data_IF_085361800627
#
_entry.id   IF_085361800627
#
_cell.length_a   1.000
_cell.length_b   1.000
_cell.length_c   1.000
_cell.angle_alpha   90.00
_cell.angle_beta   90.00
_cell.angle_gamma   90.00
#
_symmetry.space_group_name_H-M   'P 1'
#
loop_
_entity.id
_entity.type
_entity.pdbx_description
1 polymer ?
#
# COMPACT_ATOMS: atom_id res chain seq x y z
N UNK A 1 31.24 17.60 13.03
CA UNK A 1 32.01 17.57 11.70
C UNK A 1 31.03 18.16 10.67
N UNK A 2 30.74 19.55 10.44
CA UNK A 2 30.07 20.00 8.93
C UNK A 2 31.11 20.31 8.08
N UNK A 3 31.35 19.83 6.90
CA UNK A 3 32.42 20.28 5.86
C UNK A 3 31.78 21.41 5.56
N UNK A 4 32.39 22.35 5.44
CA UNK A 4 32.81 24.14 5.54
C UNK A 4 31.66 24.32 4.07
N UNK A 5 31.25 23.93 3.24
CA UNK A 5 30.28 24.09 2.09
C UNK A 5 28.91 24.06 2.56
N UNK A 6 28.11 24.95 2.61
CA UNK A 6 26.52 25.17 3.66
C UNK A 6 25.71 25.32 2.60
N UNK A 7 26.35 25.40 1.17
CA UNK A 7 25.49 25.42 -0.31
C UNK A 7 25.58 24.68 -1.22
N UNK A 8 26.44 23.22 -0.50
CA UNK A 8 26.76 22.14 -1.67
C UNK A 8 25.69 21.09 -2.82
N UNK A 9 24.58 21.38 -1.95
CA UNK A 9 23.61 20.62 -2.61
C UNK A 9 22.61 21.57 -3.66
N UNK A 10 23.14 23.13 -3.87
CA UNK A 10 22.26 23.81 -5.05
C UNK A 10 23.41 23.81 -6.04
N UNK A 11 22.74 23.36 -6.87
CA UNK A 11 22.82 23.39 -8.16
C UNK A 11 23.08 24.11 -9.24
N UNK A 12 21.80 25.18 -8.56
CA UNK A 12 21.53 26.34 -9.65
C UNK A 12 22.58 27.76 -8.81
N UNK A 13 22.75 28.74 -9.40
CA UNK A 13 22.63 29.61 -9.14
C UNK A 13 21.72 30.90 -8.72
N UNK A 14 22.23 31.02 -7.39
CA UNK A 14 21.42 32.15 -6.78
C UNK A 14 20.92 33.36 -7.50
N UNK A 15 21.71 33.58 -8.06
CA UNK A 15 21.65 35.04 -9.05
C UNK A 15 20.53 34.63 -10.34
N UNK A 16 19.83 33.12 -10.99
CA UNK A 16 19.28 32.76 -11.74
C UNK A 16 17.65 33.37 -10.98
N UNK A 17 16.93 34.55 -11.93
CA UNK A 17 15.60 34.79 -11.96
C UNK A 17 14.35 33.86 -11.87
N UNK A 18 15.04 32.44 -12.34
CA UNK A 18 13.61 31.79 -12.73
C UNK A 18 14.11 30.93 -10.90
N UNK A 19 15.63 30.96 -9.94
CA UNK A 19 15.36 30.60 -9.40
C UNK A 19 14.50 31.52 -7.62
N UNK A 20 14.86 32.28 -7.83
CA UNK A 20 14.25 33.04 -7.20
C UNK A 20 12.83 33.19 -7.14
N UNK A 21 11.87 33.31 -8.42
CA UNK A 21 10.44 33.54 -8.75
C UNK A 21 10.08 32.29 -8.23
N UNK A 22 10.43 31.05 -8.11
CA UNK A 22 10.44 30.03 -7.93
C UNK A 22 10.51 29.58 -6.30
N UNK A 23 11.62 30.30 -5.41
CA UNK A 23 11.50 30.64 -3.71
C UNK A 23 10.80 31.63 -3.79
N UNK A 24 9.97 32.58 -4.12
CA UNK A 24 9.28 33.98 -3.82
C UNK A 24 7.78 33.01 -3.63
N UNK A 25 7.58 32.01 -4.72
CA UNK A 25 6.12 31.36 -4.40
C UNK A 25 6.14 30.77 -3.84
N UNK A 26 6.65 29.96 -2.91
CA UNK A 26 6.94 28.97 -1.64
C UNK A 26 6.10 30.09 -0.63
N UNK A 27 5.12 29.21 0.26
CA UNK A 27 4.16 29.56 1.39
C UNK A 27 5.35 29.30 2.96
N UNK A 28 5.82 28.26 2.55
CA UNK A 28 6.46 27.77 3.86
C UNK A 28 7.71 28.74 4.03
N UNK A 29 8.39 29.31 4.73
CA UNK A 29 9.18 30.02 5.21
C UNK A 29 10.35 29.01 5.61
N UNK A 30 9.97 28.09 5.96
CA UNK A 30 11.55 27.01 6.39
C UNK A 30 11.56 25.99 5.14
N UNK A 31 10.85 25.67 4.23
CA UNK A 31 11.19 24.82 3.45
C UNK A 31 11.96 26.27 2.44
N UNK A 32 11.43 27.22 2.20
CA UNK A 32 12.24 28.33 1.20
C UNK A 32 13.76 28.54 2.24
N UNK A 33 14.07 28.35 3.06
CA UNK A 33 15.95 28.39 3.71
C UNK A 33 16.44 26.84 3.58
N UNK A 34 16.05 25.67 3.50
CA UNK A 34 16.03 24.37 3.91
C UNK A 34 16.76 24.45 1.91
N UNK A 35 15.63 24.92 0.86
CA UNK A 35 15.84 25.00 -0.29
C UNK A 35 16.73 25.98 -0.46
N UNK A 36 17.26 26.96 -0.47
CA UNK A 36 18.48 27.51 -0.45
C UNK A 36 20.00 27.14 0.07
N UNK A 37 19.52 26.00 0.69
CA UNK A 37 20.73 25.07 0.64
C UNK A 37 21.11 23.69 -0.23
N UNK A 38 19.53 23.76 -1.12
CA UNK A 38 19.69 22.82 -2.22
C UNK A 38 19.29 21.35 -1.31
N UNK A 39 18.20 21.77 -0.21
CA UNK A 39 17.61 20.54 0.38
C UNK A 39 15.99 20.80 0.22
N UNK A 40 15.15 20.11 -0.13
CA UNK A 40 13.70 19.83 -0.13
C UNK A 40 13.45 19.44 0.75
N UNK A 41 12.42 19.86 0.98
CA UNK A 41 11.26 18.24 2.29
C UNK A 41 10.24 18.92 2.04
N UNK A 42 8.93 17.40 2.17
CA UNK A 42 8.09 17.26 1.68
C UNK A 42 6.99 17.12 2.95
N UNK A 43 5.82 17.47 3.22
CA UNK A 43 5.24 16.62 4.25
C UNK A 43 3.54 16.21 3.83
N UNK A 44 2.64 15.82 4.63
CA UNK A 44 1.28 15.63 4.49
C UNK A 44 0.41 17.33 4.31
N UNK A 45 1.23 17.78 4.89
CA UNK A 45 0.67 19.26 5.46
C UNK A 45 0.95 20.60 3.82
N UNK A 46 1.96 19.68 3.56
CA UNK A 46 2.39 21.12 2.41
C UNK A 46 1.92 21.57 1.25
N UNK A 47 1.54 22.77 0.78
CA UNK A 47 0.17 23.17 0.11
C UNK A 47 1.29 22.00 -1.20
N UNK A 48 0.13 21.96 -2.20
CA UNK A 48 0.43 21.50 -3.94
C UNK A 48 1.23 22.39 -4.54
N UNK A 49 1.20 23.38 -4.08
CA UNK A 49 2.12 24.46 -5.10
C UNK A 49 3.45 24.45 -4.37
N UNK A 50 3.53 24.16 -3.34
CA UNK A 50 5.03 24.20 -2.86
C UNK A 50 5.71 22.30 -3.27
N UNK A 51 4.70 21.62 -3.24
CA UNK A 51 5.00 20.36 -3.84
C UNK A 51 5.40 20.12 -5.09
N UNK A 52 4.37 20.99 -6.19
CA UNK A 52 4.98 21.23 -7.54
C UNK A 52 6.58 22.09 -7.82
N UNK A 53 6.58 23.13 -6.57
CA UNK A 53 7.92 23.14 -6.77
C UNK A 53 9.07 22.58 -6.56
N UNK A 54 8.71 22.03 -5.12
CA UNK A 54 10.16 21.00 -4.98
C UNK A 54 10.36 20.24 -6.36
N UNK A 55 8.84 19.38 -6.44
CA UNK A 55 9.07 18.32 -7.38
C UNK A 55 9.95 19.11 -8.79
N UNK A 56 9.55 19.96 -9.62
CA UNK A 56 9.77 20.65 -10.49
C UNK A 56 11.50 20.93 -10.19
N UNK A 57 11.86 21.61 -9.02
CA UNK A 57 14.05 21.75 -8.70
C UNK A 57 14.06 20.77 -8.51
N UNK A 58 13.97 19.45 -8.30
CA UNK A 58 14.33 18.06 -7.87
C UNK A 58 14.58 17.43 -9.08
N UNK A 59 13.80 17.15 -10.59
CA UNK A 59 13.72 16.84 -11.48
C UNK A 59 14.63 17.64 -12.52
N UNK A 60 14.58 18.71 -12.42
CA UNK A 60 15.99 19.98 -12.97
C UNK A 60 17.32 19.81 -12.53
N UNK A 61 17.52 18.93 -11.40
CA UNK A 61 19.04 18.62 -10.59
C UNK A 61 18.83 20.44 -9.84
N UNK A 62 18.07 20.99 -9.81
CA UNK A 62 18.32 22.21 -9.24
C UNK A 62 18.94 22.36 -7.63
N UNK A 63 18.28 21.26 -6.52
CA UNK A 63 18.47 21.21 -5.73
C UNK A 63 19.00 19.47 -5.85
N UNK A 64 19.61 19.16 -5.07
CA UNK A 64 20.29 17.54 -4.47
C UNK A 64 19.60 16.77 -3.91
N UNK A 65 18.66 17.22 -2.39
CA UNK A 65 18.30 16.17 -1.64
C UNK A 65 16.92 16.59 -1.58
N UNK A 66 15.99 15.85 -1.66
CA UNK A 66 14.43 15.95 -1.35
C UNK A 66 14.60 14.80 -0.22
N UNK A 67 13.78 15.31 1.10
CA UNK A 67 13.05 14.69 2.05
C UNK A 67 11.74 14.55 2.08
N UNK A 68 11.02 13.10 2.06
CA UNK A 68 9.55 12.76 1.68
C UNK A 68 9.60 11.66 2.76
N UNK A 69 8.28 11.92 3.47
CA UNK A 69 7.65 10.88 4.48
C UNK A 69 6.86 9.86 3.90
N UNK A 70 6.95 9.07 4.34
CA UNK A 70 6.72 7.60 4.29
C UNK A 70 4.96 7.44 3.91
N UNK A 71 4.55 8.24 4.18
CA UNK A 71 2.62 8.82 3.69
C UNK A 71 2.44 8.79 2.57
N UNK A 72 4.06 9.88 1.31
CA UNK A 72 3.91 10.47 0.40
C UNK A 72 4.71 9.69 -0.82
N UNK A 73 5.34 8.36 -0.78
CA UNK A 73 5.85 8.37 -1.41
C UNK A 73 5.34 7.65 -2.83
N UNK A 74 3.99 7.04 -2.48
CA UNK A 74 3.41 6.99 -3.30
C UNK A 74 2.86 8.30 -4.65
N UNK A 75 2.63 9.28 -3.94
CA UNK A 75 2.26 10.57 -4.51
C UNK A 75 3.01 11.34 -5.00
N UNK A 76 4.32 11.18 -5.24
CA UNK A 76 5.55 11.74 -5.73
C UNK A 76 5.82 11.41 -6.98
N UNK A 77 6.08 12.72 -8.12
CA UNK A 77 6.70 12.49 -9.47
C UNK A 77 7.81 12.97 -9.03
N UNK A 78 9.04 12.11 -8.37
CA UNK A 78 10.70 12.27 -8.50
C UNK A 78 11.15 11.18 -8.65
N UNK A 79 12.44 10.93 -9.24
CA UNK A 79 13.49 9.64 -8.97
C UNK A 79 14.68 10.23 -9.03
N UNK A 80 15.37 9.42 -8.07
CA UNK A 80 17.07 10.03 -8.08
C UNK A 80 17.95 8.71 -7.88
N UNK A 81 19.57 9.13 -8.20
CA UNK A 81 20.06 8.23 -8.46
C UNK A 81 20.56 7.41 -6.83
N UNK A 82 20.59 8.13 -5.60
CA UNK A 82 20.84 7.80 -4.12
C UNK A 82 18.97 7.62 -3.67
N UNK A 83 18.28 6.97 -3.14
CA UNK A 83 17.30 6.74 -1.88
C UNK A 83 17.69 5.88 -1.12
N UNK A 84 17.95 6.78 0.07
CA UNK A 84 17.69 6.26 1.64
C UNK A 84 16.59 6.72 1.97
N UNK A 85 16.10 5.12 2.61
CA UNK A 85 14.82 4.84 3.51
C UNK A 85 15.90 4.92 5.05
N UNK A 86 15.06 5.46 5.70
CA UNK A 86 15.88 5.82 6.93
C UNK A 86 15.11 5.53 7.82
N UNK A 87 14.91 4.33 8.52
CA UNK A 87 14.55 2.90 9.21
C UNK A 87 13.16 2.96 8.75
N UNK A 88 12.66 1.32 8.86
CA UNK A 88 11.44 0.66 7.99
C UNK A 88 10.63 0.34 9.07
N UNK A 89 10.13 1.32 10.08
CA UNK A 89 9.07 1.43 11.19
C UNK A 89 8.19 2.07 11.48
N UNK A 90 7.34 2.29 11.73
CA UNK A 90 6.55 3.65 12.14
C UNK A 90 5.39 3.23 13.25
N UNK A 91 5.18 3.77 13.56
CA UNK A 91 4.13 3.85 15.13
C UNK A 91 2.80 3.82 14.49
N UNK A 92 1.85 2.93 15.25
CA UNK A 92 0.43 2.07 14.99
C UNK A 92 0.15 3.52 16.71
N UNK A 93 -0.88 3.78 16.34
CA UNK A 93 -1.12 4.59 17.98
C UNK A 93 -2.26 3.60 17.82
N UNK A 94 -3.28 3.22 17.21
CA UNK A 94 -4.27 1.90 18.02
C UNK A 94 -3.19 0.81 18.21
N UNK A 95 -2.71 0.39 17.80
CA UNK A 95 -1.86 -0.91 18.78
C UNK A 95 -0.66 -0.56 19.92
N UNK A 96 -0.56 0.53 20.15
CA UNK A 96 0.64 1.21 20.83
C UNK A 96 2.26 0.65 20.31
N UNK A 97 2.12 0.42 19.13
CA UNK A 97 3.31 -0.57 18.80
C UNK A 97 4.16 0.22 17.72
N UNK A 98 5.62 -0.37 17.45
CA UNK A 98 5.86 -0.45 15.72
C UNK A 98 5.80 -1.09 15.31
N UNK A 99 5.20 -0.80 13.93
CA UNK A 99 5.12 -1.96 12.97
C UNK A 99 5.97 -1.33 12.06
N UNK A 100 6.11 -2.67 11.05
CA UNK A 100 6.63 -2.97 9.88
C UNK A 100 6.20 -2.19 8.76
N UNK A 101 7.45 -1.61 7.95
CA UNK A 101 6.99 -1.42 6.62
C UNK A 101 6.66 -2.24 5.69
N UNK A 102 5.16 -2.63 4.82
CA UNK A 102 5.30 -3.50 4.18
C UNK A 102 6.33 -3.69 3.09
N UNK A 103 6.76 -5.00 2.58
CA UNK A 103 7.76 -5.20 1.74
C UNK A 103 7.84 -4.42 0.60
N UNK A 104 6.35 -4.30 -0.06
CA UNK A 104 5.69 -3.99 -1.14
C UNK A 104 5.75 -2.55 -0.94
N UNK A 105 5.84 -1.72 -0.17
CA UNK A 105 5.99 -0.13 0.21
C UNK A 105 7.86 -0.29 0.22
N UNK A 106 8.62 -0.84 0.96
CA UNK A 106 9.74 -0.64 0.58
C UNK A 106 10.57 -1.11 -0.70
N UNK A 107 9.63 -1.92 -1.74
CA UNK A 107 10.42 -2.40 -2.97
C UNK A 107 9.73 -0.98 -3.52
N UNK A 108 8.89 -0.29 -3.56
CA UNK A 108 8.30 0.90 -4.26
C UNK A 108 8.95 2.48 -4.11
N UNK A 109 9.55 1.99 -2.66
CA UNK A 109 10.79 3.47 -2.20
C UNK A 109 12.52 3.00 -2.77
N UNK A 110 12.70 1.70 -3.08
CA UNK A 110 13.53 1.26 -3.99
C UNK A 110 13.82 1.49 -5.55
N UNK A 111 12.56 1.08 -5.63
CA UNK A 111 12.44 1.74 -7.16
C UNK A 111 12.00 2.96 -7.66
N UNK A 112 11.67 3.99 -7.09
CA UNK A 112 12.31 5.70 -6.99
C UNK A 112 13.81 5.93 -7.23
N UNK A 113 14.62 5.18 -6.87
CA UNK A 113 15.99 5.37 -7.26
C UNK A 113 16.15 4.58 -8.38
N UNK A 114 15.78 4.99 -9.66
CA UNK A 114 15.63 4.78 -11.37
C UNK A 114 15.42 5.93 -11.96
N UNK A 115 16.95 6.20 -12.66
CA UNK A 115 17.24 7.51 -13.90
C UNK A 115 17.70 6.90 -14.89
N UNK A 116 16.80 5.80 -16.03
CA UNK A 116 17.45 4.76 -16.58
C UNK A 116 18.20 6.43 -18.22
N UNK A 117 17.48 7.20 -18.36
CA UNK A 117 18.07 8.21 -19.50
C UNK A 117 19.02 8.89 -19.00
N UNK A 118 19.55 8.86 -17.36
CA UNK A 118 20.77 10.21 -16.78
C UNK A 118 21.71 9.36 -16.09
N UNK A 119 21.48 7.94 -15.60
CA UNK A 119 22.36 7.23 -14.44
C UNK A 119 22.51 6.21 -15.13
N UNK A 120 23.87 4.96 -15.36
CA UNK A 120 24.44 3.95 -16.02
C UNK A 120 23.94 3.00 -14.58
N UNK A 121 23.92 3.49 -13.52
CA UNK A 121 23.22 2.71 -12.01
C UNK A 121 22.48 2.96 -10.95
N UNK A 122 22.40 2.71 -10.12
CA UNK A 122 21.76 3.51 -9.25
C UNK A 122 21.65 2.70 -8.05
N UNK A 123 21.46 3.66 -6.80
CA UNK A 123 21.94 3.08 -5.45
C UNK A 123 20.80 3.35 -4.27
N UNK A 124 20.57 2.32 -3.69
CA UNK A 124 19.46 2.59 -2.77
C UNK A 124 20.28 2.08 -1.38
N UNK A 125 20.42 2.94 -0.17
CA UNK A 125 20.38 2.96 1.35
C UNK A 125 19.23 3.15 2.06
N UNK A 126 19.11 1.23 2.50
CA UNK A 126 18.16 1.04 3.59
C UNK A 126 18.59 0.85 5.47
N UNK A 127 18.09 1.63 5.75
CA UNK A 127 18.61 2.03 7.63
C UNK A 127 17.45 1.36 7.98
N UNK A 128 17.64 0.17 8.91
CA UNK A 128 16.71 -1.06 9.14
C UNK A 128 17.33 -1.09 11.13
N UNK A 129 16.41 -1.35 11.82
CA UNK A 129 16.52 -2.41 13.07
C UNK A 129 17.58 -3.62 12.28
N UNK A 130 18.88 -4.07 13.08
CA UNK A 130 19.48 -5.37 12.60
C UNK A 130 18.75 -6.55 12.78
N UNK A 131 17.79 -6.70 13.58
CA UNK A 131 16.62 -7.98 13.25
C UNK A 131 15.61 -7.82 12.39
N UNK A 132 15.86 -6.75 11.47
CA UNK A 132 15.03 -7.04 10.21
C UNK A 132 15.86 -7.35 8.68
N UNK A 133 16.91 -6.55 9.25
CA UNK A 133 18.18 -6.57 7.70
C UNK A 133 17.97 -7.80 7.32
N UNK A 134 17.92 -8.85 7.55
CA UNK A 134 18.10 -10.39 6.70
C UNK A 134 16.58 -10.79 5.95
N UNK A 135 15.72 -10.26 6.79
CA UNK A 135 14.22 -10.27 5.94
C UNK A 135 14.10 -9.17 4.87
N UNK A 136 14.70 -8.01 5.02
CA UNK A 136 14.41 -7.21 4.05
C UNK A 136 15.37 -7.84 2.92
N UNK A 137 16.93 -7.68 3.01
CA UNK A 137 17.75 -8.29 2.09
C UNK A 137 17.16 -9.45 1.40
N UNK A 138 16.09 -10.36 2.08
CA UNK A 138 16.15 -11.46 1.37
C UNK A 138 14.59 -11.00 -0.04
N UNK A 139 13.51 -10.06 0.39
CA UNK A 139 12.89 -10.04 -0.31
C UNK A 139 13.35 -8.86 -0.94
N UNK A 140 14.22 -8.08 -1.05
CA UNK A 140 14.76 -7.14 -2.11
C UNK A 140 15.84 -8.06 -2.96
N UNK A 141 15.78 -9.03 -3.07
CA UNK A 141 16.83 -9.79 -3.80
C UNK A 141 15.97 -10.84 -4.19
N UNK A 142 15.05 -11.65 -4.10
CA UNK A 142 14.26 -12.97 -4.50
C UNK A 142 12.87 -12.10 -4.46
N UNK A 143 12.10 -12.54 -5.30
CA UNK A 143 10.87 -12.60 -5.87
C UNK A 143 10.23 -12.72 -4.62
N UNK A 144 8.86 -11.72 -4.66
CA UNK A 144 8.26 -11.74 -3.37
C UNK A 144 7.13 -12.71 -3.53
N UNK A 145 7.06 -13.73 -2.56
CA UNK A 145 5.37 -14.41 -2.47
C UNK A 145 4.67 -13.53 -1.91
N UNK A 146 3.36 -13.43 -3.11
CA UNK A 146 2.31 -13.10 -3.10
C UNK A 146 1.00 -14.26 -2.36
N UNK A 147 0.09 -13.70 -1.35
CA UNK A 147 -0.79 -14.59 -0.68
C UNK A 147 -1.86 -13.88 -1.02
N UNK A 148 -2.83 -14.50 -1.01
CA UNK A 148 -4.06 -14.14 -0.82
C UNK A 148 -4.85 -14.03 0.06
N UNK A 149 -5.35 -12.70 1.36
CA UNK A 149 -6.11 -12.53 2.37
C UNK A 149 -7.76 -12.40 2.53
N UNK A 150 -8.62 -12.40 1.25
CA UNK A 150 -9.79 -12.68 1.13
C UNK A 150 -10.90 -13.60 2.37
N UNK A 151 -10.17 -14.18 2.28
CA UNK A 151 -10.70 -15.09 3.49
C UNK A 151 -11.07 -14.37 4.43
N UNK A 152 -10.48 -13.25 5.15
CA UNK A 152 -10.81 -11.89 6.21
C UNK A 152 -11.71 -11.15 6.07
N UNK A 153 -12.04 -11.06 4.40
CA UNK A 153 -12.54 -9.56 4.05
C UNK A 153 -13.48 -10.11 3.15
N UNK A 154 -13.98 -11.77 2.95
CA UNK A 154 -15.19 -12.53 2.36
C UNK A 154 -16.55 -11.87 2.51
N UNK A 155 -17.20 -11.27 3.34
CA UNK A 155 -18.68 -10.89 3.94
C UNK A 155 -18.84 -9.69 2.64
N UNK A 156 -18.17 -8.31 2.52
CA UNK A 156 -18.35 -7.56 1.69
C UNK A 156 -18.68 -8.05 0.62
N UNK A 157 -17.53 -8.68 0.18
CA UNK A 157 -17.64 -9.40 -0.96
C UNK A 157 -19.40 -10.06 -1.51
N UNK A 158 -19.39 -10.98 -0.78
CA UNK A 158 -20.56 -11.79 -0.62
C UNK A 158 -21.70 -11.51 -0.81
N UNK A 159 -21.75 -10.68 0.32
CA UNK A 159 -22.85 -9.52 0.20
C UNK A 159 -23.10 -8.84 -1.24
N UNK A 160 -22.15 -7.95 -1.47
CA UNK A 160 -22.49 -7.20 -3.20
C UNK A 160 -22.38 -8.59 -4.53
N UNK A 161 -22.30 -9.52 -4.03
CA UNK A 161 -22.63 -10.99 -5.37
C UNK A 161 -23.76 -11.13 -4.89
N UNK A 162 -24.37 -11.50 -3.94
CA UNK A 162 -25.33 -12.12 -3.93
C UNK A 162 -26.73 -10.79 -4.10
N UNK A 163 -26.25 -9.70 -3.67
CA UNK A 163 -27.71 -8.34 -4.26
C UNK A 163 -27.76 -8.15 -5.41
N UNK A 164 -26.06 -8.11 -6.83
CA UNK A 164 -26.12 -8.43 -8.06
C UNK A 164 -26.46 -9.65 -8.69
N UNK A 165 -27.55 -11.06 -7.56
CA UNK A 165 -27.66 -11.88 -7.98
C UNK A 165 -26.41 -12.95 -9.00
N UNK A 166 -25.34 -12.63 -8.78
CA UNK A 166 -24.10 -13.29 -8.95
C UNK A 166 -24.48 -15.08 -8.52
N UNK A 167 -24.78 -14.71 -6.89
CA UNK A 167 -24.35 -15.71 -6.13
C UNK A 167 -26.04 -15.72 -5.75
N UNK A 168 -26.57 -16.76 -5.89
CA UNK A 168 -28.06 -17.06 -5.49
C UNK A 168 -28.30 -17.94 -4.70
N UNK A 169 -27.37 -19.07 -4.77
CA UNK A 169 -27.61 -20.19 -4.20
C UNK A 169 -26.16 -20.69 -3.17
N UNK A 170 -25.73 -21.44 -2.00
CA UNK A 170 -24.35 -22.27 -1.54
C UNK A 170 -23.67 -22.50 -2.77
N UNK A 171 -24.58 -23.35 -3.51
CA UNK A 171 -23.36 -23.66 -4.83
C UNK A 171 -22.82 -23.10 -5.57
N UNK A 172 -23.26 -21.46 -5.84
CA UNK A 172 -22.87 -20.54 -6.37
C UNK A 172 -21.62 -20.12 -6.15
N UNK A 173 -21.89 -19.70 -4.60
CA UNK A 173 -20.94 -19.54 -3.57
C UNK A 173 -19.68 -20.05 -3.54
N UNK A 174 -19.36 -20.90 -3.52
CA UNK A 174 -18.37 -22.22 -3.86
C UNK A 174 -17.52 -21.57 -5.31
N UNK A 175 -18.70 -22.21 -6.40
CA UNK A 175 -17.83 -21.68 -7.78
C UNK A 175 -17.63 -19.87 -8.08
N UNK A 176 -18.03 -19.31 -7.20
CA UNK A 176 -17.64 -18.01 -7.07
C UNK A 176 -16.21 -17.65 -6.94
N UNK A 177 -16.15 -18.92 -5.63
CA UNK A 177 -14.66 -18.77 -5.30
C UNK A 177 -13.69 -19.32 -5.90
N UNK A 178 -13.77 -20.76 -6.56
CA UNK A 178 -13.10 -21.06 -7.52
C UNK A 178 -12.45 -20.70 -8.69
N UNK A 179 -12.83 -18.88 -8.25
CA UNK A 179 -12.61 -18.26 -9.66
C UNK A 179 -11.39 -17.02 -9.16
N UNK A 180 -11.13 -16.83 -7.86
CA UNK A 180 -9.98 -16.15 -7.26
C UNK A 180 -8.63 -16.70 -6.90
N UNK A 181 -8.04 -15.96 -6.36
CA UNK A 181 -6.80 -15.93 -6.43
C UNK A 181 -6.39 -17.52 -4.99
N UNK A 182 -7.22 -16.75 -4.32
CA UNK A 182 -7.80 -17.97 -3.38
C UNK A 182 -7.11 -19.36 -3.35
N UNK A 183 -8.50 -19.50 -4.18
CA UNK A 183 -8.41 -20.98 -4.65
C UNK A 183 -7.35 -21.69 -5.17
N UNK A 184 -6.46 -21.06 -6.00
CA UNK A 184 -5.11 -21.31 -6.59
C UNK A 184 -4.14 -21.21 -5.44
N UNK A 185 -4.32 -20.36 -5.04
CA UNK A 185 -2.88 -20.36 -3.57
C UNK A 185 -2.87 -21.22 -2.48
N UNK A 186 -4.33 -21.30 -1.99
CA UNK A 186 -4.47 -22.85 -1.04
C UNK A 186 -4.48 -24.04 -1.34
N UNK A 187 -4.04 -24.31 -3.06
CA UNK A 187 -3.59 -25.53 -3.47
C UNK A 187 -1.86 -25.48 -3.40
N UNK A 188 -1.11 -24.81 -3.37
CA UNK A 188 0.25 -24.24 -3.39
C UNK A 188 0.56 -23.86 -2.01
N UNK A 189 0.06 -23.54 -0.89
CA UNK A 189 0.29 -23.12 0.39
C UNK A 189 -0.98 -22.95 1.84
N UNK A 190 -0.89 -24.80 1.50
CA UNK A 190 -2.33 -24.93 2.54
C UNK A 190 -2.10 -24.62 4.01
N UNK A 191 -0.66 -24.50 4.61
CA UNK A 191 -0.57 -23.92 6.31
C UNK A 191 -1.24 -22.70 6.33
N UNK A 192 -0.71 -21.94 5.20
CA UNK A 192 -0.97 -20.45 5.30
C UNK A 192 -2.63 -20.23 5.45
N UNK A 193 -3.43 -21.26 4.54
CA UNK A 193 -4.86 -21.19 4.77
C UNK A 193 -5.14 -21.90 6.36
N UNK A 194 -4.24 -22.30 7.05
CA UNK A 194 -5.41 -23.50 7.92
C UNK A 194 -5.38 -24.54 7.48
N UNK A 195 -5.30 -25.08 6.17
CA UNK A 195 -5.50 -26.36 5.67
C UNK A 195 -4.60 -27.29 5.84
N UNK A 196 -5.47 -29.14 6.43
CA UNK A 196 -4.58 -30.22 6.89
C UNK A 196 -3.66 -30.72 5.60
N UNK A 197 -4.14 -30.07 4.62
CA UNK A 197 -3.59 -30.63 2.93
C UNK A 197 -4.49 -29.99 1.60
N UNK A 198 -4.05 -30.95 0.16
CA UNK A 198 -4.00 -30.49 -0.95
C UNK A 198 -5.22 -31.64 -1.54
N UNK A 199 -5.55 -32.39 -0.85
CA UNK A 199 -6.54 -33.21 -1.75
C UNK A 199 -8.01 -32.25 -2.27
N UNK A 200 -8.49 -33.07 -3.09
CA UNK A 200 -10.23 -32.42 -3.38
C UNK A 200 -11.22 -32.48 -2.43
N UNK A 201 -10.93 -33.30 -1.64
CA UNK A 201 -11.98 -33.41 -0.17
C UNK A 201 -11.13 -32.12 0.40
N UNK A 202 -10.14 -31.76 0.82
CA UNK A 202 -9.30 -30.90 1.63
C UNK A 202 -9.69 -29.27 1.00
N UNK A 203 -10.26 -29.21 -0.09
CA UNK A 203 -10.23 -28.03 -0.72
C UNK A 203 -11.66 -28.05 -0.34
N UNK A 204 -12.62 -28.93 -0.99
CA UNK A 204 -13.83 -28.83 -0.65
C UNK A 204 -14.20 -28.58 0.82
N UNK A 205 -13.65 -29.08 1.42
CA UNK A 205 -14.45 -29.59 2.90
C UNK A 205 -13.80 -27.88 3.46
N UNK A 206 -12.65 -27.21 3.17
CA UNK A 206 -12.08 -25.65 3.89
C UNK A 206 -13.00 -24.77 2.72
N UNK A 207 -13.53 -24.70 1.26
CA UNK A 207 -14.02 -24.22 0.89
C UNK A 207 -15.79 -24.16 1.18
N UNK A 208 -16.39 -24.88 1.93
CA UNK A 208 -17.72 -25.44 2.77
C UNK A 208 -17.78 -24.55 3.73
N UNK A 209 -16.95 -24.86 4.03
CA UNK A 209 -16.75 -24.20 5.48
C UNK A 209 -16.39 -22.80 5.55
N UNK A 210 -15.58 -21.95 4.89
CA UNK A 210 -15.18 -20.74 4.33
C UNK A 210 -16.57 -20.23 4.15
N UNK A 211 -17.67 -20.46 3.42
CA UNK A 211 -19.10 -20.33 2.62
C UNK A 211 -20.17 -20.19 3.99
N UNK A 212 -19.74 -21.48 4.31
CA UNK A 212 -20.81 -21.39 5.53
C UNK A 212 -20.46 -20.65 6.54
N UNK A 213 -19.67 -20.64 7.40
CA UNK A 213 -19.19 -19.54 8.26
C UNK A 213 -19.56 -18.15 7.56
N UNK A 214 -19.13 -17.67 6.64
CA UNK A 214 -19.43 -16.13 5.95
C UNK A 214 -20.99 -15.79 5.74
N UNK A 215 -21.91 -17.07 5.31
CA UNK A 215 -23.10 -16.94 5.13
C UNK A 215 -23.88 -16.76 6.46
N UNK A 216 -23.62 -17.76 7.51
CA UNK A 216 -23.80 -18.10 8.56
C UNK A 216 -24.06 -15.79 9.26
N UNK A 217 -22.60 -15.56 9.51
CA UNK A 217 -22.26 -14.56 9.61
C UNK A 217 -22.85 -13.36 9.26
N UNK A 218 -23.31 -13.23 8.17
CA UNK A 218 -23.86 -11.92 7.09
C UNK A 218 -25.51 -12.73 7.56
N UNK A 219 -26.08 -13.72 7.68
CA UNK A 219 -27.36 -14.02 8.15
C UNK A 219 -27.71 -13.66 9.74
N UNK A 220 -26.85 -13.62 10.66
CA UNK A 220 -27.00 -13.44 11.93
C UNK A 220 -27.16 -11.71 11.86
N UNK A 221 -26.44 -11.22 11.01
CA UNK A 221 -26.72 -9.41 10.65
C UNK A 221 -27.38 -8.86 10.08
N UNK A 222 -28.32 -10.20 9.55
CA UNK A 222 -29.58 -9.48 8.81
C UNK A 222 -29.45 -8.77 7.41
N UNK A 223 -28.03 -9.61 6.71
CA UNK A 223 -27.84 -8.80 5.46
C UNK A 223 -28.58 -9.98 4.77
N UNK A 224 -28.55 -10.82 4.76
CA UNK A 224 -29.11 -11.89 3.73
C UNK A 224 -30.24 -12.67 4.53
N UNK A 225 -30.85 -13.70 3.49
CA UNK A 225 -31.90 -14.63 4.17
C UNK A 225 -31.23 -16.43 3.19
N UNK A 226 -31.24 -17.34 4.33
CA UNK A 226 -31.19 -18.09 3.21
C UNK A 226 -32.30 -18.86 3.83
N UNK A 227 -32.82 -19.56 2.54
CA UNK A 227 -34.66 -20.37 2.11
C UNK A 227 -34.07 -21.84 1.85
N UNK A 228 -34.92 -22.69 2.42
CA UNK A 228 -34.49 -24.27 2.44
C UNK A 228 -32.79 -24.65 2.49
N UNK A 229 -32.27 -23.95 3.55
CA UNK A 229 -30.90 -23.91 3.83
C UNK A 229 -29.78 -23.90 2.22
N UNK A 230 -30.34 -23.40 1.30
CA UNK A 230 -29.26 -23.78 0.35
C UNK A 230 -30.14 -22.56 -0.67
N UNK A 231 -30.78 -21.89 -0.60
CA UNK A 231 -31.45 -20.59 -1.91
C UNK A 231 -30.79 -19.43 -0.78
N UNK A 232 -30.12 -18.06 -1.20
CA UNK A 232 -30.15 -17.21 -0.96
C UNK A 232 -30.35 -15.92 -1.19
N UNK A 233 -30.91 -14.98 -0.49
CA UNK A 233 -31.67 -13.61 -1.25
C UNK A 233 -30.98 -12.31 -0.19
N UNK A 234 -30.72 -11.29 -0.52
CA UNK A 234 -30.44 -10.24 -0.13
C UNK A 234 -31.80 -9.80 0.61
N UNK A 235 -31.14 -8.68 1.68
CA UNK A 235 -32.45 -8.09 2.74
C UNK A 235 -31.55 -6.55 1.92
N UNK A 236 -32.78 -6.03 3.28
CA UNK A 236 -32.73 -4.19 3.04
C UNK A 236 -31.64 -3.67 3.40
N UNK A 237 -31.02 -3.88 4.45
CA UNK A 237 -29.62 -3.82 5.02
C UNK A 237 -28.38 -4.41 4.18
N UNK A 238 -28.25 -5.53 3.49
CA UNK A 238 -27.49 -6.28 2.50
C UNK A 238 -27.37 -5.30 1.17
N UNK A 239 -28.54 -4.93 0.58
CA UNK A 239 -28.84 -3.92 -0.36
C UNK A 239 -27.94 -2.60 -0.31
N UNK A 240 -28.46 -1.66 1.13
CA UNK A 240 -27.71 -0.24 1.23
C UNK A 240 -26.41 -0.93 1.47
N UNK A 241 -25.82 -1.68 2.26
CA UNK A 241 -24.14 -1.98 2.25
C UNK A 241 -23.58 -2.03 0.77
N UNK A 242 -24.04 -2.68 -0.04
CA UNK A 242 -23.48 -2.86 -1.03
C UNK A 242 -23.79 -2.13 -1.96
N UNK A 243 -25.37 -1.14 -1.91
CA UNK A 243 -24.57 0.05 -3.03
C UNK A 243 -23.83 1.26 -2.43
N UNK A 244 -23.98 1.56 -0.96
CA UNK A 244 -22.90 2.24 -0.51
C UNK A 244 -21.25 1.90 -0.41
N UNK A 245 -20.85 0.78 -0.87
CA UNK A 245 -19.86 0.35 -0.54
C UNK A 245 -19.26 0.27 0.92
N UNK A 246 -20.16 -0.18 2.00
CA UNK A 246 -20.18 0.02 3.47
C UNK A 246 -19.76 -1.45 3.98
N UNK A 247 -18.82 -1.24 4.31
CA UNK A 247 -18.06 -2.56 5.56
C UNK A 247 -19.16 -3.34 6.39
N UNK A 248 -19.39 -4.38 5.80
CA UNK A 248 -20.88 -5.55 6.72
C UNK A 248 -20.58 -5.08 8.66
N UNK A 249 -19.68 -4.78 8.92
CA UNK A 249 -18.98 -4.43 10.04
C UNK A 249 -19.69 -2.83 10.21
N UNK A 250 -19.98 -2.14 9.92
CA UNK A 250 -20.30 -0.72 10.55
C UNK A 250 -21.89 -0.60 10.49
N UNK A 251 -22.37 -0.85 9.52
CA UNK A 251 -23.96 -1.36 9.56
C UNK A 251 -24.85 -2.17 10.43
#
# INVERSE_FOLDING_TARGET
HSDGEPKRFLHISEADDTFKKLIDAIQDSTLRETLSCGVGYLHDGSVPTDVAIVEKMFNSGAIQVCIVPRSMFYSISMSAYVVVIMDTQFYNGQCHAYEDYPVADILHMVGLANRPAHDSDAKCVVMCQSSKKEFIKKFLCEPLPIEYHLDHCLHDHFNAEIVTKTIENKQDAIDYLTWTLLYRRMTQNPNYYNMQGVTHRHISDALSELVENTLKDLKNSKFITVKDEMDIQPLNLGMIAAYYCISYTTI
#
